data_IF_311373175582
#
_entry.id   IF_311373175582
#
_cell.length_a   1.000
_cell.length_b   1.000
_cell.length_c   1.000
_cell.angle_alpha   90.00
_cell.angle_beta   90.00
_cell.angle_gamma   90.00
#
_symmetry.space_group_name_H-M   'P 1'
#
loop_
_entity.id
_entity.type
_entity.pdbx_description
1 polymer ?
#
# COMPACT_ATOMS: atom_id res chain seq x y z
N UNK A 1 -27.92 -15.11 13.93
CA UNK A 1 -27.19 -15.33 12.45
C UNK A 1 -25.87 -13.97 12.94
N UNK A 2 -25.11 -14.79 13.16
CA UNK A 2 -23.62 -14.14 13.59
C UNK A 2 -23.23 -13.42 11.90
N UNK A 3 -23.32 -12.27 12.17
CA UNK A 3 -22.89 -10.81 10.97
C UNK A 3 -21.57 -11.50 10.07
N UNK A 4 -21.33 -11.76 9.09
CA UNK A 4 -20.51 -12.32 8.21
C UNK A 4 -19.86 -11.25 8.27
N UNK A 5 -18.27 -11.00 8.97
CA UNK A 5 -17.37 -9.91 9.10
C UNK A 5 -16.53 -9.52 7.74
N UNK A 6 -17.09 -8.71 7.27
CA UNK A 6 -16.54 -8.04 5.94
C UNK A 6 -15.14 -7.24 6.65
N UNK A 7 -13.98 -7.75 6.15
CA UNK A 7 -12.59 -7.18 7.02
C UNK A 7 -12.28 -6.08 5.45
N UNK A 8 -11.81 -4.97 5.95
CA UNK A 8 -11.54 -4.46 4.75
C UNK A 8 -9.97 -3.82 5.19
N UNK A 9 -9.33 -3.43 3.88
CA UNK A 9 -7.70 -3.75 4.43
C UNK A 9 -7.16 -2.38 3.28
N UNK A 10 -6.43 -1.68 3.54
CA UNK A 10 -6.11 -0.51 3.15
C UNK A 10 -4.43 -0.91 2.76
N UNK A 11 -4.00 -1.42 2.02
CA UNK A 11 -2.84 -0.91 1.62
C UNK A 11 -2.34 -0.39 0.60
N UNK A 12 -1.24 0.66 1.42
CA UNK A 12 -0.62 1.72 1.43
C UNK A 12 0.93 2.09 1.22
N UNK A 13 1.30 2.51 0.11
CA UNK A 13 2.86 2.44 0.08
C UNK A 13 3.30 2.98 -1.12
N UNK A 14 4.21 2.69 -1.99
CA UNK A 14 5.21 2.78 -2.64
C UNK A 14 4.58 1.59 -3.89
N UNK A 15 5.92 1.79 -4.61
CA UNK A 15 6.39 0.82 -5.72
C UNK A 15 5.80 -0.60 -5.29
N UNK A 16 6.78 -1.00 -4.32
CA UNK A 16 6.08 -2.42 -3.34
C UNK A 16 5.01 -2.85 -3.29
N UNK A 17 4.26 -1.86 -3.03
CA UNK A 17 2.99 -1.87 -2.64
C UNK A 17 1.98 -2.15 -4.03
N UNK A 18 2.38 -0.84 -5.36
CA UNK A 18 1.92 -0.93 -6.78
C UNK A 18 1.99 -2.56 -7.50
N UNK A 19 3.05 -2.63 -7.25
CA UNK A 19 3.80 -4.36 -7.82
C UNK A 19 4.34 -3.74 -8.94
N UNK A 20 5.20 -2.51 -8.85
CA UNK A 20 5.93 -2.41 -9.89
C UNK A 20 7.04 -3.48 -9.96
N UNK A 21 7.29 -3.53 -11.01
CA UNK A 21 8.53 -4.58 -11.66
C UNK A 21 8.91 -4.30 -13.43
N UNK A 22 10.04 -4.70 -13.56
CA UNK A 22 10.32 -4.70 -15.37
C UNK A 22 10.62 -3.25 -15.47
N UNK A 23 11.27 -2.35 -14.50
CA UNK A 23 10.86 -0.56 -15.36
C UNK A 23 9.71 -0.62 -15.02
N UNK A 24 8.79 -0.76 -14.84
CA UNK A 24 7.40 -0.05 -14.62
C UNK A 24 6.54 -0.43 -15.96
N UNK A 25 7.09 -1.12 -16.98
CA UNK A 25 6.10 -2.22 -17.68
C UNK A 25 4.99 -2.86 -17.44
N UNK A 26 5.00 -3.44 -15.99
CA UNK A 26 4.54 -4.49 -15.70
C UNK A 26 4.27 -3.92 -13.99
N UNK A 27 2.82 -4.98 -13.55
CA UNK A 27 2.30 -4.48 -12.01
C UNK A 27 2.48 -6.15 -11.70
N UNK A 28 2.55 -6.48 -10.53
CA UNK A 28 2.42 -8.21 -9.96
C UNK A 28 1.97 -6.95 -8.14
N UNK A 29 0.89 -6.76 -8.00
CA UNK A 29 1.27 -6.07 -6.75
C UNK A 29 0.90 -7.35 -5.17
N UNK A 30 1.80 -7.09 -4.30
CA UNK A 30 1.69 -8.45 -3.11
C UNK A 30 0.24 -8.44 -2.55
N UNK A 31 -0.88 -7.13 -2.90
CA UNK A 31 -2.58 -7.22 -2.33
C UNK A 31 -3.06 -8.56 -2.92
N UNK A 32 -2.55 -8.69 -4.53
CA UNK A 32 -3.43 -10.13 -5.18
C UNK A 32 -3.28 -11.42 -4.40
N UNK A 33 -1.74 -11.62 -3.77
CA UNK A 33 -1.67 -12.75 -3.25
C UNK A 33 -1.91 -12.81 -2.21
N UNK A 34 -1.93 -11.84 -1.33
CA UNK A 34 -2.47 -11.53 0.56
C UNK A 34 -4.03 -11.85 -0.13
N UNK A 35 -4.23 -11.37 -1.15
CA UNK A 35 -6.13 -11.72 -0.56
C UNK A 35 -6.19 -13.21 -1.17
N UNK A 36 -5.98 -13.92 -1.72
CA UNK A 36 -5.42 -15.25 -2.15
C UNK A 36 -5.08 -15.95 -0.70
N UNK A 37 -4.48 -15.90 0.10
CA UNK A 37 -4.19 -16.59 1.69
C UNK A 37 -5.17 -16.43 2.30
N UNK A 38 -5.91 -15.04 2.36
CA UNK A 38 -7.15 -14.82 3.43
C UNK A 38 -8.20 -15.57 3.12
N UNK A 39 -8.48 -15.45 2.33
CA UNK A 39 -9.98 -15.80 1.92
C UNK A 39 -10.69 -17.19 2.21
N UNK A 40 -9.35 -18.21 2.29
CA UNK A 40 -9.63 -19.59 3.28
C UNK A 40 -10.22 -19.39 4.75
N UNK A 41 -9.40 -18.09 5.10
CA UNK A 41 -9.72 -17.48 6.39
C UNK A 41 -10.66 -16.88 6.60
N UNK A 42 -11.19 -16.20 6.19
CA UNK A 42 -12.20 -14.67 6.41
C UNK A 42 -12.93 -14.67 4.68
N UNK A 43 -14.37 -15.15 4.82
CA UNK A 43 -14.77 -15.16 3.92
C UNK A 43 -15.16 -14.23 3.11
N UNK A 44 -15.01 -12.89 3.86
CA UNK A 44 -15.78 -11.39 3.12
C UNK A 44 -14.45 -10.38 3.34
N UNK A 45 -13.54 -10.34 2.31
CA UNK A 45 -12.71 -9.73 2.81
C UNK A 45 -12.44 -8.82 1.71
N UNK A 46 -11.93 -7.03 1.53
CA UNK A 46 -11.38 -6.18 0.51
C UNK A 46 -9.95 -5.50 0.70
N UNK A 47 -9.15 -5.97 -0.30
CA UNK A 47 -8.16 -5.07 -0.33
C UNK A 47 -7.71 -3.83 -0.97
N UNK A 48 -7.99 -3.21 -0.74
CA UNK A 48 -7.75 -1.32 -1.65
C UNK A 48 -5.97 -1.22 -1.78
N UNK A 49 -5.83 -1.41 -2.88
CA UNK A 49 -4.38 -1.02 -3.54
C UNK A 49 -4.54 0.64 -2.97
N UNK A 50 -3.13 1.17 -2.60
CA UNK A 50 -3.20 2.52 -2.40
C UNK A 50 -1.26 2.73 -3.00
N UNK A 51 -0.92 1.47 -3.63
CA UNK A 51 0.52 2.33 -3.64
C UNK A 51 1.04 3.23 -4.95
N UNK A 52 2.04 3.81 -4.94
CA UNK A 52 2.16 5.02 -5.79
C UNK A 52 3.80 4.55 -6.40
N UNK A 53 4.22 4.25 -7.10
CA UNK A 53 6.12 4.32 -7.09
C UNK A 53 6.57 5.46 -7.34
N UNK A 54 7.94 5.44 -6.80
CA UNK A 54 8.30 6.29 -6.39
C UNK A 54 8.35 7.78 -5.27
N UNK A 55 7.05 7.81 -4.56
CA UNK A 55 6.65 8.34 -3.49
C UNK A 55 7.65 8.08 -2.54
N UNK A 56 8.12 8.98 -1.93
CA UNK A 56 8.97 8.33 -0.19
C UNK A 56 8.12 8.85 0.67
N UNK A 57 8.44 8.66 1.81
CA UNK A 57 8.05 9.26 3.39
C UNK A 57 8.03 10.90 3.32
N UNK A 58 9.09 11.52 3.32
CA UNK A 58 10.12 12.38 3.51
C UNK A 58 9.13 13.38 2.17
N UNK A 59 8.51 13.25 1.03
CA UNK A 59 7.72 13.92 0.32
C UNK A 59 6.76 14.44 0.94
N UNK A 60 6.65 15.76 0.18
CA UNK A 60 5.09 16.16 0.46
C UNK A 60 3.81 15.55 0.21
N UNK A 61 3.62 14.48 0.08
CA UNK A 61 2.24 14.14 -0.87
C UNK A 61 1.82 12.92 0.12
N UNK A 62 2.64 11.76 0.89
CA UNK A 62 2.10 10.61 1.08
C UNK A 62 1.76 10.66 2.44
N UNK A 63 1.97 11.37 3.31
CA UNK A 63 1.42 11.79 4.83
C UNK A 63 -0.12 12.55 4.40
N UNK A 64 -0.55 13.69 3.35
CA UNK A 64 -1.52 14.05 3.06
C UNK A 64 -2.63 12.86 2.14
N UNK A 65 -2.14 12.58 1.64
CA UNK A 65 -2.59 11.58 0.83
C UNK A 65 -2.86 10.46 1.81
N UNK A 66 -2.66 9.83 2.16
CA UNK A 66 -2.95 8.82 3.30
C UNK A 66 -4.46 9.06 3.93
N UNK A 67 -3.75 10.68 4.99
CA UNK A 67 -4.93 11.17 5.46
C UNK A 67 -6.07 11.23 4.39
N UNK A 68 -6.20 11.74 3.33
CA UNK A 68 -7.13 12.10 2.40
C UNK A 68 -8.13 10.97 2.01
N UNK A 69 -7.44 9.37 2.34
CA UNK A 69 -7.92 8.03 1.71
C UNK A 69 -8.55 7.92 3.29
N UNK A 70 -8.27 7.73 4.40
CA UNK A 70 -8.56 7.50 5.54
C UNK A 70 -10.27 8.70 5.77
N UNK A 71 -9.57 9.79 5.40
CA UNK A 71 -10.74 10.90 5.40
C UNK A 71 -12.28 10.73 4.78
N UNK A 72 -11.87 10.34 3.17
CA UNK A 72 -12.99 10.00 2.55
C UNK A 72 -13.43 8.31 2.69
N UNK A 73 -13.09 7.55 3.33
CA UNK A 73 -13.55 6.27 2.50
C UNK A 73 -14.71 6.47 3.55
N UNK A 74 -15.83 6.18 2.89
CA UNK A 74 -16.95 5.47 3.29
C UNK A 74 -17.24 4.86 4.51
N UNK A 75 -16.25 3.83 4.77
CA UNK A 75 -16.38 2.73 5.95
C UNK A 75 -15.05 2.79 6.02
N UNK A 76 -14.72 2.49 7.56
CA UNK A 76 -13.46 2.69 8.49
C UNK A 76 -12.90 1.46 7.63
N UNK A 77 -11.48 1.52 7.31
CA UNK A 77 -10.95 0.01 7.21
C UNK A 77 -10.61 -0.49 8.70
N UNK A 78 -10.29 -1.74 8.89
CA UNK A 78 -10.12 -3.20 9.47
C UNK A 78 -8.54 -2.64 9.70
N UNK A 79 -8.03 -2.86 8.56
CA UNK A 79 -6.35 -3.00 8.66
C UNK A 79 -6.02 -1.93 7.61
N UNK A 80 -4.98 -0.76 8.02
CA UNK A 80 -4.08 -0.64 7.41
C UNK A 80 -2.60 -0.76 7.11
N UNK A 81 -2.24 -1.69 6.07
CA UNK A 81 -0.62 -1.72 5.56
C UNK A 81 0.04 -0.61 5.36
N UNK A 82 1.17 -0.59 5.83
CA UNK A 82 2.32 0.24 5.67
C UNK A 82 3.21 0.11 4.61
N UNK A 83 4.05 0.14 3.42
CA UNK A 83 4.80 -0.33 3.02
C UNK A 83 5.78 0.98 2.20
N UNK A 84 6.83 1.53 3.69
CA UNK A 84 7.01 2.91 2.61
C UNK A 84 8.55 3.19 3.17
N UNK A 85 9.03 3.68 2.93
CA UNK A 85 10.71 4.24 3.22
C UNK A 85 11.83 4.08 2.66
N UNK A 86 11.25 3.12 1.27
CA UNK A 86 12.27 2.32 0.33
C UNK A 86 12.71 3.79 -0.88
N UNK A 87 11.83 4.77 -1.31
CA UNK A 87 12.36 5.66 -2.16
C UNK A 87 13.48 6.72 -1.02
N UNK A 88 12.94 6.83 0.00
CA UNK A 88 14.04 7.18 1.03
C UNK A 88 15.27 7.65 1.07
N UNK A 89 15.12 5.81 1.22
CA UNK A 89 17.09 5.44 1.60
C UNK A 89 17.48 5.16 0.05
N UNK A 90 16.82 4.90 -0.82
CA UNK A 90 17.59 5.37 -2.54
C UNK A 90 18.11 6.53 -2.19
N UNK A 91 17.47 7.85 -2.25
CA UNK A 91 17.61 8.90 -2.60
C UNK A 91 18.84 9.29 -1.73
N UNK A 92 19.18 9.14 -0.35
CA UNK A 92 20.18 9.09 0.64
C UNK A 92 21.27 8.77 0.18
N UNK A 93 21.00 7.23 -0.24
CA UNK A 93 22.48 6.53 -1.02
C UNK A 93 22.79 7.32 -1.91
N UNK A 94 21.95 7.94 -2.74
CA UNK A 94 22.30 8.68 -4.37
C UNK A 94 23.24 10.18 -3.80
N UNK A 95 22.70 10.79 -2.82
CA UNK A 95 23.45 11.78 -1.98
C UNK A 95 24.81 11.33 -1.41
N UNK A 96 24.61 10.47 -1.13
CA UNK A 96 26.11 9.56 -0.62
C UNK A 96 27.26 9.49 -1.29
N UNK A 97 26.53 8.62 -2.45
CA UNK A 97 27.71 8.35 -3.44
C UNK A 97 27.95 9.99 -4.26
N UNK A 98 27.65 11.10 -4.01
CA UNK A 98 28.03 12.10 -4.93
C UNK A 98 29.19 12.84 -3.99
N UNK A 99 29.32 12.55 -2.86
CA UNK A 99 30.45 13.13 -2.01
C UNK A 99 32.12 12.46 -2.40
#
# INVERSE_FOLDING_TARGET
MSSVRHLRTLAFGASLTEGYYAGGSKFHPYTQRLLELIRPLIADVEIQNAGISGEAVLSSTMLPRLKQILSLAKHKFDWVLILAGTNDTLRDQQQASKL
#
